data_IF_083729581717
#
_entry.id   IF_083729581717
#
_cell.length_a   1.000
_cell.length_b   1.000
_cell.length_c   1.000
_cell.angle_alpha   90.00
_cell.angle_beta   90.00
_cell.angle_gamma   90.00
#
_symmetry.space_group_name_H-M   'P 1'
#
loop_
_entity.id
_entity.type
_entity.pdbx_description
1 polymer ?
#
# COMPACT_ATOMS: atom_id res chain seq x y z
N UNK A 1 25.18 -1.16 26.36
CA UNK A 1 24.33 -1.73 25.27
C UNK A 1 23.02 -1.17 25.12
N UNK A 2 22.64 -0.14 25.13
CA UNK A 2 21.11 0.22 25.49
C UNK A 2 20.35 1.56 25.06
N UNK A 3 21.33 1.92 24.00
CA UNK A 3 20.96 2.91 23.75
C UNK A 3 20.92 3.57 22.17
N UNK A 4 21.47 2.58 21.06
CA UNK A 4 21.14 2.48 19.68
C UNK A 4 20.35 1.93 18.83
N UNK A 5 19.05 0.86 19.61
CA UNK A 5 17.80 0.61 19.39
C UNK A 5 16.78 1.66 19.23
N UNK A 6 17.02 2.77 20.56
CA UNK A 6 16.08 4.06 20.73
C UNK A 6 16.23 4.80 19.41
N UNK A 7 17.54 5.11 18.90
CA UNK A 7 17.56 6.41 17.83
C UNK A 7 17.10 6.01 16.70
N UNK A 8 17.16 4.49 16.25
CA UNK A 8 16.95 3.81 14.67
C UNK A 8 15.51 4.24 14.98
N UNK A 9 14.74 3.95 16.02
CA UNK A 9 13.37 4.16 16.36
C UNK A 9 12.93 5.62 16.02
N UNK A 10 13.69 6.64 16.26
CA UNK A 10 13.55 7.75 16.46
C UNK A 10 13.03 8.49 14.89
N UNK A 11 14.62 8.37 14.24
CA UNK A 11 14.33 8.43 12.73
C UNK A 11 13.87 7.86 11.95
N UNK A 12 13.29 6.46 11.89
CA UNK A 12 12.34 5.80 11.28
C UNK A 12 10.79 6.13 11.73
N UNK A 13 10.46 6.78 13.58
CA UNK A 13 9.70 7.51 13.99
C UNK A 13 8.96 8.30 13.57
N UNK A 14 9.84 9.04 13.20
CA UNK A 14 9.45 11.07 12.69
C UNK A 14 9.15 10.72 11.38
N UNK A 15 8.96 10.35 10.38
CA UNK A 15 9.08 10.08 9.08
C UNK A 15 7.35 9.27 8.85
N UNK A 16 7.97 8.10 9.70
CA UNK A 16 5.92 7.33 9.90
C UNK A 16 5.49 8.56 10.45
N UNK A 17 5.02 9.35 11.18
CA UNK A 17 4.24 9.26 11.73
C UNK A 17 4.11 10.84 11.05
N UNK A 18 5.10 12.03 10.18
CA UNK A 18 4.45 13.06 9.60
C UNK A 18 4.25 12.69 8.32
N UNK A 19 4.50 11.06 7.61
CA UNK A 19 4.03 10.74 6.38
C UNK A 19 2.88 11.59 6.03
N UNK A 20 2.82 12.62 5.25
CA UNK A 20 1.69 13.26 3.95
C UNK A 20 0.92 12.36 3.22
N UNK A 21 0.02 11.73 2.96
CA UNK A 21 -1.20 11.28 2.09
C UNK A 21 -0.24 11.28 0.89
N UNK A 22 0.21 10.40 -0.09
CA UNK A 22 0.72 10.42 -1.61
C UNK A 22 1.04 8.93 -2.15
N UNK A 23 1.08 9.17 -3.40
CA UNK A 23 1.44 7.89 -4.39
C UNK A 23 2.76 8.39 -3.73
N UNK A 24 3.20 7.01 -3.87
CA UNK A 24 4.46 6.00 -3.92
C UNK A 24 4.55 5.11 -4.39
N UNK A 25 5.16 5.31 -5.77
CA UNK A 25 5.92 3.81 -6.97
C UNK A 25 6.80 3.25 -6.93
N UNK A 26 6.89 2.29 -7.44
CA UNK A 26 8.19 1.67 -7.34
C UNK A 26 8.87 1.01 -6.00
N UNK A 27 7.59 0.64 -5.04
CA UNK A 27 7.85 -0.78 -4.11
C UNK A 27 8.09 -1.45 -4.24
N UNK A 28 9.49 -2.22 -3.57
CA UNK A 28 9.88 -3.47 -4.53
C UNK A 28 9.49 -4.61 -3.63
N UNK A 29 9.16 -4.12 -2.61
CA UNK A 29 8.79 -5.44 -1.25
C UNK A 29 7.81 -5.20 -0.32
N UNK A 30 6.93 -5.37 -0.37
CA UNK A 30 5.94 -4.92 0.63
C UNK A 30 6.40 -5.30 2.30
N UNK A 31 7.36 -6.28 2.45
CA UNK A 31 7.81 -6.47 3.57
C UNK A 31 8.35 -5.17 4.50
N UNK A 32 8.87 -4.38 3.95
CA UNK A 32 9.55 -3.30 3.88
C UNK A 32 8.99 -2.04 4.70
N UNK A 33 7.34 -2.12 3.90
CA UNK A 33 6.22 -1.33 4.09
C UNK A 33 5.36 -1.82 5.19
N UNK A 34 5.46 -3.25 4.94
CA UNK A 34 4.48 -3.74 6.79
C UNK A 34 4.83 -2.57 8.09
N UNK A 35 5.94 -2.27 8.41
CA UNK A 35 5.40 -1.65 9.96
C UNK A 35 5.29 -0.28 9.56
N UNK A 36 5.22 0.77 8.42
CA UNK A 36 4.51 1.58 8.22
C UNK A 36 3.44 1.18 7.79
N UNK A 37 2.55 0.55 7.20
CA UNK A 37 1.34 0.04 6.93
C UNK A 37 0.67 -0.12 8.02
N UNK A 38 1.39 -1.10 9.19
CA UNK A 38 0.61 -1.05 10.29
C UNK A 38 0.65 0.32 11.31
N UNK A 39 1.47 1.16 11.19
CA UNK A 39 1.45 2.03 11.93
C UNK A 39 0.33 3.22 11.04
N UNK A 40 0.47 3.10 10.13
CA UNK A 40 -0.48 4.08 9.51
C UNK A 40 -2.11 3.25 9.05
N UNK A 41 -2.18 2.41 9.34
CA UNK A 41 -3.80 1.51 9.54
C UNK A 41 -4.05 1.14 11.12
N UNK A 42 -3.45 2.51 12.40
CA UNK A 42 -3.75 2.19 13.37
C UNK A 42 -4.41 3.92 13.82
N UNK A 43 -4.43 4.41 12.48
CA UNK A 43 -4.67 6.17 12.75
C UNK A 43 -6.48 6.28 12.97
N UNK A 44 -6.63 5.28 11.91
CA UNK A 44 -8.14 5.23 11.47
C UNK A 44 -8.90 4.16 11.25
N UNK A 45 -9.94 3.87 11.31
CA UNK A 45 -11.58 2.66 11.08
C UNK A 45 -11.29 3.07 9.93
N UNK A 46 -10.62 3.33 8.33
CA UNK A 46 -10.92 3.63 6.92
C UNK A 46 -10.58 2.20 6.37
N UNK A 47 -10.85 2.16 5.57
CA UNK A 47 -9.95 0.64 4.87
C UNK A 47 -8.48 0.56 4.28
N UNK A 48 -8.21 -0.58 4.41
CA UNK A 48 -7.47 -0.83 3.51
C UNK A 48 -7.32 -1.71 2.26
N UNK A 49 -7.78 -0.98 1.06
CA UNK A 49 -7.78 -1.53 0.03
C UNK A 49 -6.75 -2.04 -0.31
N UNK A 50 -6.78 -3.44 -0.80
CA UNK A 50 -5.62 -4.44 -1.74
C UNK A 50 -5.71 -4.53 -3.19
N UNK A 51 -5.28 -4.16 -4.05
CA UNK A 51 -5.34 -4.60 -5.48
C UNK A 51 -4.57 -5.31 -6.09
N UNK A 52 -5.26 -6.45 -6.76
CA UNK A 52 -4.06 -7.47 -7.65
C UNK A 52 -3.12 -8.10 -6.30
N UNK A 53 -3.09 -8.03 -5.42
CA UNK A 53 -2.19 -8.84 -4.61
C UNK A 53 -2.77 -10.58 -4.56
N UNK A 54 -1.90 -11.37 -4.29
CA UNK A 54 -2.17 -12.35 -4.16
C UNK A 54 -2.58 -12.89 -2.48
N UNK A 55 -2.90 -14.22 -2.38
CA UNK A 55 -3.58 -14.40 -1.06
C UNK A 55 -2.66 -14.04 0.25
N UNK A 56 -1.15 -14.56 0.01
CA UNK A 56 0.01 -14.37 0.91
C UNK A 56 0.07 -13.22 1.43
N UNK A 57 0.19 -12.14 0.82
CA UNK A 57 0.00 -10.87 1.05
C UNK A 57 -1.01 -10.21 2.19
N UNK A 58 -2.07 -10.44 1.88
CA UNK A 58 -3.45 -10.49 3.18
C UNK A 58 -2.95 -11.18 4.31
N UNK A 59 -2.50 -12.27 4.39
CA UNK A 59 -1.59 -12.98 5.59
C UNK A 59 -0.75 -12.47 5.91
N UNK A 60 0.27 -11.77 5.18
CA UNK A 60 1.18 -11.02 5.52
C UNK A 60 0.80 -10.16 6.66
N UNK A 61 -0.22 -8.95 5.70
CA UNK A 61 -0.74 -7.77 6.38
C UNK A 61 -1.47 -8.47 7.60
N UNK A 62 -1.92 -9.19 7.58
CA UNK A 62 -2.47 -9.88 8.64
C UNK A 62 -1.56 -9.98 10.02
N UNK A 63 -0.55 -10.63 9.77
CA UNK A 63 0.17 -11.38 10.73
C UNK A 63 1.10 -9.96 11.11
N UNK A 64 1.02 -8.90 10.44
CA UNK A 64 1.63 -7.30 10.72
C UNK A 64 1.12 -6.64 11.73
N UNK A 65 -0.29 -7.15 11.90
CA UNK A 65 -1.59 -6.91 13.48
C UNK A 65 -2.68 -6.01 12.04
N UNK A 66 -2.33 -5.78 11.26
CA UNK A 66 -3.63 -5.41 10.46
C UNK A 66 -4.78 -6.15 10.71
N UNK A 67 -6.01 -5.36 11.29
CA UNK A 67 -7.14 -6.30 11.21
C UNK A 67 -7.99 -6.32 9.61
N UNK A 68 -8.28 -7.87 10.26
CA UNK A 68 -8.79 -8.50 8.61
C UNK A 68 -9.85 -8.10 8.25
N UNK A 69 -10.37 -7.55 9.36
CA UNK A 69 -12.03 -7.21 8.61
C UNK A 69 -12.13 -5.78 8.06
N UNK A 70 -11.13 -5.12 7.83
CA UNK A 70 -10.73 -3.49 7.64
C UNK A 70 -9.73 -3.94 6.35
N UNK A 71 -9.89 -5.18 5.82
CA UNK A 71 -8.84 -5.30 4.78
C UNK A 71 -10.28 -5.53 3.25
N UNK A 72 -9.92 -4.72 2.45
CA UNK A 72 -10.90 -4.98 1.10
C UNK A 72 -9.97 -5.66 0.06
N UNK A 73 -9.93 -6.65 -0.18
CA UNK A 73 -9.00 -7.47 -1.19
C UNK A 73 -10.01 -7.67 -2.47
N UNK A 74 -8.99 -6.69 -3.89
CA UNK A 74 -9.84 -6.65 -4.66
C UNK A 74 -8.95 -7.35 -5.87
N UNK A 75 -9.94 -8.12 -6.66
CA UNK A 75 -9.04 -8.92 -7.68
C UNK A 75 -9.04 -8.21 -8.68
N UNK A 76 -8.03 -7.92 -9.17
CA UNK A 76 -8.02 -7.96 -11.00
C UNK A 76 -7.43 -8.43 -11.97
N UNK A 77 -8.02 -9.25 -13.19
CA UNK A 77 -7.36 -9.75 -14.19
C UNK A 77 -6.32 -9.81 -15.08
N UNK A 78 -6.47 -8.35 -14.78
CA UNK A 78 -5.00 -7.57 -15.96
C UNK A 78 -4.80 -6.32 -15.32
N UNK A 79 -3.79 -5.36 -16.16
CA UNK A 79 -3.63 -4.37 -15.74
C UNK A 79 -4.85 -3.18 -15.58
N UNK A 80 -5.19 -2.86 -16.93
CA UNK A 80 -6.02 -1.73 -16.84
C UNK A 80 -7.25 -2.35 -16.10
N UNK A 81 -7.49 -3.57 -15.33
CA UNK A 81 -8.40 -3.56 -14.55
C UNK A 81 -7.88 -3.17 -13.12
N UNK A 82 -6.79 -3.21 -12.72
CA UNK A 82 -6.48 -2.45 -11.81
C UNK A 82 -5.86 -1.40 -11.24
N UNK A 83 -5.39 -0.92 -12.53
CA UNK A 83 -5.36 0.41 -12.65
C UNK A 83 -6.38 1.40 -12.57
N UNK A 84 -7.42 1.19 -13.24
CA UNK A 84 -9.23 1.49 -12.82
C UNK A 84 -9.51 1.26 -11.12
N UNK A 85 -9.31 -0.14 -10.90
CA UNK A 85 -9.62 -0.07 -9.51
C UNK A 85 -9.11 0.36 -8.35
N UNK A 86 -7.96 0.97 -8.93
CA UNK A 86 -6.79 1.49 -7.67
C UNK A 86 -7.32 3.43 -7.75
N UNK A 87 -7.70 3.76 -9.77
CA UNK A 87 -8.34 4.87 -9.09
C UNK A 87 -9.41 4.83 -8.52
N UNK A 88 -10.14 4.16 -8.53
CA UNK A 88 -11.65 4.12 -8.24
C UNK A 88 -11.72 3.87 -6.53
N UNK A 89 -10.56 3.11 -6.30
CA UNK A 89 -10.25 3.25 -4.36
C UNK A 89 -9.79 4.40 -3.89
N UNK A 90 -9.28 5.08 -4.64
CA UNK A 90 -8.75 6.21 -4.30
C UNK A 90 -9.79 7.62 -4.49
N UNK A 91 -10.56 7.72 -5.60
CA UNK A 91 -11.71 8.57 -5.82
C UNK A 91 -12.92 8.40 -5.06
N UNK A 92 -12.92 7.17 -4.06
CA UNK A 92 -14.25 6.66 -3.42
C UNK A 92 -13.96 7.49 -1.64
N UNK A 93 -12.84 7.89 -1.99
CA UNK A 93 -12.52 8.46 -0.26
C UNK A 93 -12.75 7.71 0.99
N UNK A 94 -12.89 6.14 0.87
CA UNK A 94 -13.07 5.33 1.47
C UNK A 94 -11.86 4.31 2.44
N UNK A 95 -11.11 4.76 2.17
CA UNK A 95 -9.79 4.48 2.63
C UNK A 95 -8.61 4.89 2.65
N UNK A 96 -7.72 4.73 3.72
CA UNK A 96 -6.80 5.37 4.31
C UNK A 96 -5.18 4.99 3.86
N UNK A 97 -5.33 3.81 3.50
CA UNK A 97 -4.13 3.29 2.36
C UNK A 97 -5.32 2.20 1.51
N UNK A 98 -4.08 2.51 0.14
CA UNK A 98 -4.55 1.70 -1.18
C UNK A 98 -3.34 0.95 -1.52
N UNK A 99 -3.32 -0.21 -1.62
CA UNK A 99 -2.20 -1.12 -1.71
C UNK A 99 -2.83 -1.63 -3.49
N UNK A 100 -1.66 -1.32 -4.40
CA UNK A 100 -2.04 -1.78 -5.66
C UNK A 100 -0.79 -2.72 -6.14
N UNK A 101 -1.05 -3.43 -6.91
CA UNK A 101 0.05 -4.39 -7.85
C UNK A 101 -0.16 -4.22 -9.36
N UNK A 102 1.06 -3.18 -9.71
CA UNK A 102 0.67 -2.82 -11.10
C UNK A 102 1.69 -2.90 -11.94
N UNK A 103 1.47 -3.18 -13.16
CA UNK A 103 2.91 -2.80 -13.97
C UNK A 103 3.28 -1.44 -13.94
N UNK A 104 4.26 -1.03 -15.17
CA UNK A 104 4.53 -0.38 -16.01
C UNK A 104 3.45 0.97 -15.75
N UNK A 105 3.45 1.96 -15.53
CA UNK A 105 2.50 2.90 -15.22
C UNK A 105 2.80 4.05 -15.77
N UNK A 106 1.44 4.13 -17.37
CA UNK A 106 1.91 5.64 -18.02
C UNK A 106 1.84 6.46 -17.22
N UNK A 107 2.78 7.66 -17.65
CA UNK A 107 3.05 9.18 -16.86
C UNK A 107 1.61 9.67 -16.72
N UNK A 108 0.58 9.61 -17.79
CA UNK A 108 -0.84 9.82 -17.80
C UNK A 108 -1.67 8.84 -16.39
N UNK A 109 -1.22 8.06 -16.18
CA UNK A 109 -2.16 7.26 -15.28
C UNK A 109 -1.07 7.53 -14.09
N UNK A 110 -0.29 7.39 -14.03
CA UNK A 110 0.52 7.93 -13.09
C UNK A 110 0.24 9.24 -12.30
N UNK A 111 0.02 9.77 -12.80
CA UNK A 111 -0.57 11.64 -12.33
C UNK A 111 -1.90 11.70 -11.94
N UNK A 112 -2.48 10.74 -12.67
CA UNK A 112 -4.15 10.38 -11.83
C UNK A 112 -4.15 9.79 -10.60
N UNK A 113 -3.31 8.54 -10.61
CA UNK A 113 -3.73 7.96 -9.15
C UNK A 113 -2.94 8.91 -7.84
N UNK A 114 -2.02 10.28 -8.72
CA UNK A 114 -1.25 11.08 -7.57
C UNK A 114 -2.20 12.21 -7.14
N UNK A 115 -3.11 12.36 -8.32
CA UNK A 115 -4.38 13.81 -7.61
C UNK A 115 -5.08 13.22 -7.05
N UNK A 116 -5.56 11.69 -7.67
CA UNK A 116 -6.70 11.28 -6.56
C UNK A 116 -6.35 10.85 -4.70
N UNK A 117 -5.11 10.10 -5.18
CA UNK A 117 -4.68 10.05 -3.75
C UNK A 117 -3.99 11.31 -2.77
N UNK A 118 -3.93 12.46 -3.41
CA UNK A 118 -4.14 13.78 -2.98
C UNK A 118 -5.84 14.44 -2.97
N UNK A 119 -6.60 14.15 -3.53
CA UNK A 119 -7.83 14.67 -3.41
C UNK A 119 -8.96 13.90 -2.05
N UNK A 120 -8.39 12.42 -2.05
CA UNK A 120 -8.71 11.84 -1.32
C UNK A 120 -7.83 11.57 -0.05
N UNK A 121 -7.30 12.32 0.26
CA UNK A 121 -5.94 11.95 1.31
C UNK A 121 -5.69 10.79 2.34
N UNK A 122 -5.60 9.96 0.73
CA UNK A 122 -5.50 8.29 0.64
C UNK A 122 -3.80 8.51 0.58
N UNK A 123 -3.18 7.21 1.74
CA UNK A 123 -1.83 6.95 1.49
C UNK A 123 -2.15 5.76 0.27
N UNK A 124 -0.91 6.20 -0.88
CA UNK A 124 -1.19 5.28 -1.81
C UNK A 124 0.32 4.50 -2.44
N UNK A 125 0.08 3.08 -2.22
CA UNK A 125 1.50 2.27 -2.47
C UNK A 125 1.52 1.39 -3.79
N UNK A 126 1.85 1.56 -4.76
CA UNK A 126 2.22 1.20 -5.63
C UNK A 126 3.35 -0.18 -5.78
N UNK A 127 3.34 -1.39 -6.16
CA UNK A 127 4.23 -2.33 -6.01
C UNK A 127 4.11 -3.08 -7.41
N UNK A 128 5.44 -3.21 -8.21
CA UNK A 128 5.39 -3.50 -9.53
C UNK A 128 6.19 -5.05 -9.60
N UNK A 129 6.24 -5.50 -8.17
CA UNK A 129 6.47 -6.74 -8.16
C UNK A 129 5.13 -8.04 -8.65
N UNK A 130 4.73 -8.09 -9.70
CA UNK A 130 3.70 -9.37 -10.19
C UNK A 130 4.37 -10.29 -9.68
N UNK A 131 3.86 -11.07 -9.00
CA UNK A 131 4.75 -12.69 -8.50
C UNK A 131 4.25 -13.56 -9.75
N UNK A 132 5.74 -13.64 -9.50
CA UNK A 132 5.62 -14.56 -11.07
C UNK A 132 5.11 -15.74 -11.12
N UNK A 133 4.31 -16.59 -11.85
CA UNK A 133 3.54 -17.96 -11.70
C UNK A 133 4.65 -19.04 -11.64
N UNK A 134 6.07 -18.76 -11.95
CA UNK A 134 6.95 -20.12 -12.03
C UNK A 134 7.58 -19.89 -10.91
N UNK A 135 7.33 -21.82 -10.57
CA UNK A 135 8.08 -22.12 -9.26
C UNK A 135 9.60 -22.27 -9.78
N UNK A 136 10.50 -21.44 -9.28
CA UNK A 136 11.93 -21.76 -9.47
C UNK A 136 12.47 -23.46 -9.05
N UNK A 137 12.39 -24.09 -10.13
CA UNK A 137 12.44 -25.53 -10.27
C UNK A 137 14.43 -25.27 -10.12
#
# INVERSE_FOLDING_TARGET
MRNEYFNVMNELGFDVWSATPALESNCQHIESLLPRLQALSMRTHQWITVIGARREVIEQLVAAGISRTRIRWVHGRNQDEREWATEQALLAGTSSIVLSWLGELSPRMQQRLKMASKVSQTHSFVLNDLPSPTPLH
#
